data_IF_987673045079
#
_entry.id   IF_987673045079
#
_cell.length_a   1.000
_cell.length_b   1.000
_cell.length_c   1.000
_cell.angle_alpha   90.00
_cell.angle_beta   90.00
_cell.angle_gamma   90.00
#
_symmetry.space_group_name_H-M   'P 1'
#
loop_
_entity.id
_entity.type
_entity.pdbx_description
1 polymer ?
#
# COMPACT_ATOMS: atom_id res chain seq x y z
N UNK A 1 -5.16 -29.47 -18.04
CA UNK A 1 -4.57 -29.56 -16.55
C UNK A 1 -3.96 -28.68 -16.17
N UNK A 2 -4.35 -27.65 -15.14
CA UNK A 2 -3.91 -26.15 -14.75
C UNK A 2 -2.69 -26.30 -14.01
N UNK A 3 -1.20 -26.29 -14.56
CA UNK A 3 -0.24 -26.31 -13.96
C UNK A 3 -0.32 -25.80 -12.43
N UNK A 4 -0.22 -26.39 -11.34
CA UNK A 4 -0.08 -25.52 -10.11
C UNK A 4 0.76 -24.11 -10.03
N UNK A 5 0.23 -23.11 -9.87
CA UNK A 5 1.35 -21.97 -9.91
C UNK A 5 1.54 -22.39 -8.51
N UNK A 6 3.29 -22.49 -8.51
CA UNK A 6 4.06 -22.51 -7.08
C UNK A 6 4.68 -21.23 -7.36
N UNK A 7 4.12 -20.01 -7.70
CA UNK A 7 4.42 -18.93 -7.42
C UNK A 7 4.19 -17.90 -5.92
N UNK A 8 4.80 -17.43 -5.24
CA UNK A 8 4.93 -17.58 -3.86
C UNK A 8 3.52 -16.39 -4.12
N UNK A 9 2.50 -16.72 -3.30
CA UNK A 9 1.17 -15.43 -2.84
C UNK A 9 1.77 -14.86 -1.97
N UNK A 10 1.59 -12.97 -2.07
CA UNK A 10 1.91 -12.15 -1.59
C UNK A 10 0.32 -11.65 -0.77
N UNK A 11 0.29 -11.23 0.57
CA UNK A 11 -1.09 -10.68 1.00
C UNK A 11 -0.58 -9.54 1.22
N UNK A 12 -1.15 -8.23 0.57
CA UNK A 12 -1.58 -6.53 0.51
C UNK A 12 -2.02 -5.88 1.26
N UNK A 13 -3.03 -6.66 2.31
CA UNK A 13 -4.14 -6.06 2.95
C UNK A 13 -5.25 -7.12 2.76
N UNK A 14 -6.18 -7.20 3.64
CA UNK A 14 -7.41 -8.29 3.55
C UNK A 14 -7.34 -9.91 3.42
N UNK A 15 -8.18 -9.98 2.72
CA UNK A 15 -7.91 -11.99 2.28
C UNK A 15 -7.00 -12.30 1.04
N UNK A 16 -7.06 -11.72 -0.19
CA UNK A 16 -6.67 -11.26 -1.48
C UNK A 16 -5.44 -11.81 -1.42
N UNK A 17 -4.96 -12.69 -2.38
CA UNK A 17 -3.96 -13.00 -2.45
C UNK A 17 -3.18 -12.74 -3.57
N UNK A 18 -2.07 -11.85 -4.03
CA UNK A 18 -1.29 -11.46 -5.01
C UNK A 18 -0.13 -12.31 -5.72
N UNK A 19 -0.09 -12.89 -6.72
CA UNK A 19 0.85 -13.80 -7.23
C UNK A 19 1.62 -12.68 -8.80
N UNK A 20 2.94 -13.04 -8.89
CA UNK A 20 2.94 -12.68 -9.99
C UNK A 20 2.94 -13.85 -11.22
N UNK A 21 3.03 -14.11 -12.16
CA UNK A 21 3.83 -15.23 -13.28
C UNK A 21 4.14 -14.10 -14.35
N UNK A 22 5.55 -14.57 -14.51
CA UNK A 22 6.18 -14.34 -16.04
C UNK A 22 5.72 -15.17 -17.34
N UNK A 23 4.81 -14.88 -17.90
CA UNK A 23 4.28 -15.42 -19.11
C UNK A 23 2.60 -14.69 -19.66
N UNK A 24 2.06 -15.78 -20.73
CA UNK A 24 0.96 -15.30 -21.21
C UNK A 24 -0.03 -14.95 -20.55
N UNK A 25 -0.78 -13.92 -20.15
CA UNK A 25 -1.74 -14.42 -19.38
C UNK A 25 -3.05 -14.74 -19.36
N UNK A 26 -2.92 -15.83 -20.79
CA UNK A 26 -4.29 -16.80 -21.26
C UNK A 26 -3.81 -17.90 -20.67
N UNK A 27 -2.46 -18.45 -19.62
CA UNK A 27 -2.66 -19.86 -19.70
C UNK A 27 -2.64 -19.50 -17.71
N UNK A 28 -2.79 -18.08 -17.55
CA UNK A 28 -3.29 -17.87 -16.16
C UNK A 28 -4.45 -18.97 -15.13
N UNK A 29 -4.93 -19.25 -15.92
CA UNK A 29 -6.24 -20.09 -15.64
C UNK A 29 -7.14 -19.31 -14.47
N UNK A 30 -6.86 -17.70 -14.96
CA UNK A 30 -8.24 -16.99 -13.90
C UNK A 30 -9.19 -17.02 -14.52
N UNK A 31 -10.51 -16.83 -13.59
CA UNK A 31 -12.07 -16.70 -13.79
C UNK A 31 -12.10 -15.58 -14.77
N UNK A 32 -11.28 -14.59 -14.29
CA UNK A 32 -11.30 -13.34 -14.88
C UNK A 32 -10.64 -12.84 -15.72
N UNK A 33 -10.22 -12.70 -16.89
CA UNK A 33 -8.17 -12.16 -17.90
C UNK A 33 -9.35 -10.65 -18.11
N UNK A 34 -8.34 -9.74 -17.51
CA UNK A 34 -8.17 -8.07 -18.21
C UNK A 34 -7.04 -7.75 -19.63
N UNK A 35 -7.63 -7.10 -20.08
CA UNK A 35 -7.22 -6.57 -21.03
C UNK A 35 -6.90 -5.17 -21.74
N UNK A 36 -6.09 -4.65 -22.13
CA UNK A 36 -6.17 -2.91 -22.26
C UNK A 36 -6.97 -2.44 -23.70
N UNK A 37 -7.88 -1.65 -24.23
CA UNK A 37 -8.19 -1.56 -25.20
C UNK A 37 -7.81 0.35 -25.63
N UNK A 38 -7.83 0.11 -26.71
CA UNK A 38 -8.36 1.95 -26.79
C UNK A 38 -9.55 2.62 -26.93
N UNK A 39 -10.21 3.86 -26.51
CA UNK A 39 -11.82 4.33 -26.86
C UNK A 39 -12.54 4.12 -27.51
N UNK A 40 -12.00 3.61 -28.29
CA UNK A 40 -12.92 3.14 -29.34
C UNK A 40 -13.12 1.87 -29.89
N UNK A 41 -13.20 0.84 -28.64
CA UNK A 41 -13.09 -0.51 -29.37
C UNK A 41 -12.01 -1.24 -29.84
N UNK A 42 -10.81 -0.49 -30.18
CA UNK A 42 -9.39 -1.10 -30.74
C UNK A 42 -8.64 -1.91 -30.31
N UNK A 43 -8.59 -3.43 -30.39
CA UNK A 43 -7.63 -4.14 -29.73
C UNK A 43 -6.66 -4.29 -30.75
N UNK A 44 -5.62 -2.93 -30.74
CA UNK A 44 -4.42 -2.88 -31.39
C UNK A 44 -2.97 -2.96 -30.65
N UNK A 45 -3.27 -3.44 -29.32
CA UNK A 45 -2.29 -3.95 -28.49
C UNK A 45 -2.08 -5.02 -28.52
N UNK A 46 -0.69 -5.57 -28.66
CA UNK A 46 -0.34 -7.10 -28.72
C UNK A 46 -1.42 -8.10 -27.83
N UNK A 47 -1.18 -7.71 -26.88
CA UNK A 47 -1.89 -8.90 -25.76
C UNK A 47 -3.99 -8.84 -26.19
N UNK A 48 -3.68 -7.49 -26.64
CA UNK A 48 -5.59 -6.99 -27.10
C UNK A 48 -5.45 -7.98 -28.23
N UNK A 49 -4.30 -8.06 -28.84
CA UNK A 49 -4.92 -9.24 -30.36
C UNK A 49 -4.68 -10.53 -30.08
N UNK A 50 -4.27 -10.46 -29.09
CA UNK A 50 -3.47 -12.41 -28.43
C UNK A 50 -5.26 -12.78 -28.23
N UNK A 51 -5.73 -12.04 -27.20
CA UNK A 51 -7.07 -12.38 -26.74
C UNK A 51 -8.28 -12.22 -27.37
N UNK A 52 -8.18 -11.37 -28.42
CA UNK A 52 -9.55 -11.53 -29.53
C UNK A 52 -9.14 -12.98 -30.75
N UNK A 53 -8.18 -13.12 -30.84
CA UNK A 53 -8.06 -14.19 -31.61
C UNK A 53 -8.10 -15.30 -30.82
N UNK A 54 -8.13 -15.79 -29.32
CA UNK A 54 -7.99 -16.87 -28.63
C UNK A 54 -9.34 -16.82 -28.60
N UNK A 55 -10.83 -15.89 -27.83
CA UNK A 55 -11.52 -14.82 -27.90
C UNK A 55 -12.80 -15.92 -28.89
N UNK A 56 -12.05 -15.20 -30.27
CA UNK A 56 -13.25 -15.08 -31.46
C UNK A 56 -13.44 -13.73 -31.58
N UNK A 57 -14.13 -13.10 -32.68
CA UNK A 57 -14.47 -11.74 -33.12
C UNK A 57 -15.87 -11.18 -32.02
N UNK A 58 -16.18 -12.30 -31.48
CA UNK A 58 -18.33 -12.04 -31.22
C UNK A 58 -17.75 -10.86 -29.70
N UNK A 59 -16.34 -10.90 -28.85
CA UNK A 59 -15.95 -9.88 -27.60
C UNK A 59 -16.01 -8.50 -28.71
N UNK A 60 -15.39 -8.21 -29.74
CA UNK A 60 -15.11 -6.97 -29.90
C UNK A 60 -16.31 -6.41 -30.82
N UNK A 61 -17.15 -7.31 -31.14
CA UNK A 61 -18.80 -6.80 -31.28
C UNK A 61 -19.31 -6.33 -30.03
N UNK A 62 -19.36 -7.22 -29.09
CA UNK A 62 -20.26 -6.98 -27.77
C UNK A 62 -19.26 -5.49 -27.22
N UNK A 63 -17.93 -5.52 -27.19
CA UNK A 63 -17.49 -3.74 -27.04
C UNK A 63 -17.44 -3.30 -27.79
N UNK A 64 -17.69 -3.02 -29.13
CA UNK A 64 -18.18 -2.09 -29.84
C UNK A 64 -19.66 -1.27 -29.74
N UNK A 65 -20.50 -2.22 -28.83
CA UNK A 65 -21.91 -1.80 -29.05
C UNK A 65 -21.93 -0.65 -27.84
N UNK A 66 -21.36 -0.47 -26.77
CA UNK A 66 -20.80 0.84 -26.09
C UNK A 66 -19.97 2.20 -26.59
N UNK A 67 -19.79 2.12 -28.04
CA UNK A 67 -19.84 3.04 -28.94
C UNK A 67 -18.38 3.83 -28.05
N UNK A 68 -18.55 5.23 -28.11
CA UNK A 68 -17.09 5.76 -27.46
C UNK A 68 -16.81 5.62 -26.05
N UNK A 69 -16.02 4.57 -25.15
CA UNK A 69 -15.34 4.18 -24.20
C UNK A 69 -14.52 5.12 -23.21
N UNK A 70 -15.21 6.11 -22.18
CA UNK A 70 -14.68 7.15 -21.21
C UNK A 70 -13.09 6.40 -20.95
N UNK A 71 -11.87 6.93 -20.71
CA UNK A 71 -10.34 6.87 -20.01
C UNK A 71 -10.75 6.17 -19.05
N UNK A 72 -10.40 5.32 -18.20
CA UNK A 72 -10.38 4.90 -17.06
C UNK A 72 -11.58 4.28 -16.78
N UNK A 73 -12.08 3.76 -17.50
CA UNK A 73 -13.66 2.82 -17.60
C UNK A 73 -13.06 1.15 -18.25
N UNK A 74 -13.84 0.32 -17.69
CA UNK A 74 -13.90 -0.95 -17.47
C UNK A 74 -15.03 -1.42 -18.17
N UNK A 75 -15.08 -2.58 -19.51
CA UNK A 75 -16.07 -2.80 -19.95
C UNK A 75 -15.93 -4.55 -19.88
N UNK A 76 -16.91 -5.16 -19.35
CA UNK A 76 -17.06 -6.87 -19.17
C UNK A 76 -17.56 -7.27 -20.66
N UNK A 77 -17.31 -8.18 -20.96
CA UNK A 77 -18.05 -8.90 -21.76
C UNK A 77 -18.00 -10.43 -21.58
N UNK A 78 -18.65 -11.68 -22.62
CA UNK A 78 -18.76 -13.02 -22.26
C UNK A 78 -17.14 -13.28 -22.34
N UNK A 79 -16.67 -14.31 -21.87
CA UNK A 79 -15.00 -14.96 -22.46
C UNK A 79 -15.17 -15.54 -23.72
N UNK A 80 -16.07 -15.63 -24.67
CA UNK A 80 -16.26 -16.55 -25.63
C UNK A 80 -15.67 -17.66 -25.93
N UNK A 81 -14.40 -17.76 -26.76
CA UNK A 81 -13.92 -19.45 -26.83
C UNK A 81 -12.98 -19.53 -25.79
N UNK A 82 -12.93 -19.04 -24.85
CA UNK A 82 -11.89 -18.85 -23.89
C UNK A 82 -12.57 -20.28 -22.61
N UNK A 83 -11.96 -20.95 -22.67
CA UNK A 83 -12.23 -22.63 -21.80
C UNK A 83 -11.79 -21.81 -20.54
N UNK A 84 -12.78 -21.85 -19.25
CA UNK A 84 -12.73 -21.35 -17.82
C UNK A 84 -12.38 -20.19 -17.16
N UNK A 85 -12.42 -18.99 -18.27
CA UNK A 85 -12.71 -18.23 -18.34
C UNK A 85 -14.42 -17.62 -18.02
N UNK A 86 -14.53 -16.73 -17.25
CA UNK A 86 -16.40 -16.59 -16.97
C UNK A 86 -16.10 -15.08 -18.17
N UNK A 87 -15.43 -14.05 -17.43
CA UNK A 87 -15.51 -12.63 -17.97
C UNK A 87 -14.54 -12.36 -18.62
N UNK A 88 -14.30 -11.58 -19.88
CA UNK A 88 -13.33 -10.17 -20.21
C UNK A 88 -13.37 -9.00 -19.31
N UNK A 89 -12.30 -8.59 -19.10
CA UNK A 89 -12.43 -7.57 -18.92
C UNK A 89 -11.82 -6.48 -19.74
N UNK A 90 -12.24 -5.21 -20.72
CA UNK A 90 -11.78 -4.40 -21.34
C UNK A 90 -11.27 -3.16 -21.12
N UNK A 91 -10.28 -2.60 -20.29
CA UNK A 91 -10.03 -1.57 -19.73
C UNK A 91 -9.28 -0.44 -20.72
N UNK A 92 -9.48 0.73 -20.43
CA UNK A 92 -8.99 2.04 -21.08
C UNK A 92 -8.02 2.73 -20.32
N UNK A 93 -6.81 2.59 -20.44
CA UNK A 93 -5.99 3.20 -19.85
C UNK A 93 -5.11 4.17 -20.97
N UNK A 94 -5.60 4.59 -21.61
CA UNK A 94 -4.88 5.82 -22.97
C UNK A 94 -6.34 6.69 -22.74
N UNK A 95 -5.89 7.86 -23.01
CA UNK A 95 -6.56 8.86 -23.17
C UNK A 95 -6.66 9.65 -24.92
N UNK A 96 -7.55 10.31 -25.23
CA UNK A 96 -7.46 10.51 -26.41
C UNK A 96 -6.59 11.97 -26.74
N UNK A 97 -7.27 12.58 -25.82
CA UNK A 97 -6.40 13.73 -25.53
C UNK A 97 -5.08 14.20 -24.68
N UNK A 98 -4.29 12.79 -24.31
CA UNK A 98 -3.38 12.56 -24.43
C UNK A 98 -2.27 12.19 -26.00
N UNK A 99 -2.87 12.20 -26.60
CA UNK A 99 -2.52 11.07 -28.18
C UNK A 99 -2.61 9.91 -27.61
N UNK A 100 -3.24 9.17 -27.22
CA UNK A 100 -3.64 7.82 -26.97
C UNK A 100 -2.44 7.51 -25.94
N UNK A 101 -1.72 8.25 -24.94
CA UNK A 101 -0.84 7.82 -24.17
C UNK A 101 -1.25 6.96 -23.02
N UNK A 102 -0.95 6.26 -22.30
CA UNK A 102 -1.83 6.10 -21.07
C UNK A 102 -0.83 6.76 -19.91
N UNK A 103 -1.95 6.93 -18.68
CA UNK A 103 -1.49 7.37 -17.59
C UNK A 103 -1.54 6.92 -16.61
N UNK A 104 -0.49 7.18 -15.58
CA UNK A 104 -0.33 6.33 -14.29
C UNK A 104 -1.56 6.46 -13.35
N UNK A 105 -2.55 7.47 -13.44
CA UNK A 105 -3.76 7.81 -12.82
C UNK A 105 -4.73 7.03 -13.40
N UNK A 106 -4.85 6.45 -14.86
CA UNK A 106 -5.53 5.72 -15.44
C UNK A 106 -5.28 4.00 -15.13
N UNK A 107 -4.06 4.17 -14.91
CA UNK A 107 -3.94 2.21 -14.77
C UNK A 107 -4.30 2.33 -12.99
N UNK A 108 -4.15 3.24 -11.96
CA UNK A 108 -4.99 3.31 -10.59
C UNK A 108 -6.19 2.76 -10.81
N UNK A 109 -6.82 3.71 -11.52
CA UNK A 109 -8.64 3.79 -11.63
C UNK A 109 -9.20 2.67 -12.25
N UNK A 110 -8.23 2.26 -13.44
CA UNK A 110 -8.57 0.81 -14.02
C UNK A 110 -8.42 -0.54 -13.30
N UNK A 111 -6.97 -0.53 -12.12
CA UNK A 111 -6.88 -1.61 -11.52
C UNK A 111 -7.89 -1.29 -10.47
N UNK A 112 -8.54 -0.01 -10.03
CA UNK A 112 -9.26 -0.11 -8.22
C UNK A 112 -10.52 -0.98 -9.42
N UNK A 113 -11.35 -0.64 -10.57
CA UNK A 113 -12.75 -0.73 -10.89
C UNK A 113 -12.39 -2.31 -11.55
N UNK A 114 -11.28 -2.75 -11.90
CA UNK A 114 -11.16 -4.34 -12.17
C UNK A 114 -11.49 -5.11 -10.81
N UNK A 115 -10.56 -5.03 -9.88
CA UNK A 115 -11.01 -5.38 -8.53
C UNK A 115 -11.97 -5.43 -8.11
N UNK A 116 -12.34 -4.36 -8.34
CA UNK A 116 -14.06 -3.89 -7.45
C UNK A 116 -14.81 -4.69 -8.43
N UNK A 117 -15.26 -4.55 -9.55
CA UNK A 117 -16.03 -5.71 -10.63
C UNK A 117 -16.10 -6.91 -10.41
N UNK A 118 -14.69 -7.53 -10.12
CA UNK A 118 -14.52 -8.92 -9.91
C UNK A 118 -15.13 -9.61 -9.15
N UNK A 119 -15.27 -8.94 -7.55
CA UNK A 119 -15.39 -8.90 -6.12
C UNK A 119 -16.90 -8.90 -6.47
N UNK A 120 -17.47 -7.77 -7.03
CA UNK A 120 -18.76 -7.45 -7.28
C UNK A 120 -19.66 -8.88 -7.65
N UNK A 121 -18.50 -9.38 -8.93
CA UNK A 121 -19.34 -10.39 -10.06
C UNK A 121 -19.17 -11.73 -9.00
N UNK A 122 -18.33 -11.80 -7.92
CA UNK A 122 -18.27 -12.96 -7.11
C UNK A 122 -17.39 -14.05 -7.67
N UNK A 123 -16.02 -13.66 -8.35
CA UNK A 123 -15.27 -13.88 -9.15
C UNK A 123 -13.92 -14.70 -8.21
N UNK A 124 -13.88 -15.83 -8.23
CA UNK A 124 -12.53 -16.08 -7.27
C UNK A 124 -11.19 -15.78 -7.61
N UNK A 125 -11.13 -15.40 -8.54
CA UNK A 125 -9.10 -14.84 -9.52
C UNK A 125 -9.69 -14.08 -10.63
N UNK A 126 -8.72 -12.74 -10.50
CA UNK A 126 -8.64 -12.32 -11.66
C UNK A 126 -7.41 -11.93 -12.27
N UNK A 127 -6.72 -12.55 -13.36
CA UNK A 127 -5.36 -12.18 -13.85
C UNK A 127 -5.47 -10.49 -14.73
N UNK A 128 -4.20 -10.14 -14.15
CA UNK A 128 -4.41 -8.41 -14.74
C UNK A 128 -3.07 -8.31 -15.53
N UNK A 129 -2.98 -7.27 -16.24
CA UNK A 129 -1.81 -7.12 -17.52
C UNK A 129 -0.53 -6.37 -17.02
N UNK A 130 0.54 -6.05 -17.72
CA UNK A 130 1.10 -4.83 -17.14
C UNK A 130 0.44 -3.54 -18.25
N UNK A 131 -0.34 -3.23 -17.82
CA UNK A 131 -1.01 -1.94 -18.30
C UNK A 131 0.02 -0.72 -18.79
N UNK A 132 -0.59 -0.29 -20.04
CA UNK A 132 -0.22 1.14 -20.77
C UNK A 132 1.62 0.83 -21.39
N UNK A 133 1.97 -0.77 -20.60
CA UNK A 133 3.97 -0.76 -21.46
C UNK A 133 3.64 -0.83 -22.90
N UNK A 134 3.02 -1.28 -23.36
CA UNK A 134 3.03 -1.29 -24.18
C UNK A 134 2.42 -0.76 -25.52
N UNK A 135 1.05 -0.38 -26.28
CA UNK A 135 0.94 0.82 -26.66
C UNK A 135 0.68 2.23 -26.02
N UNK A 136 0.14 1.99 -24.69
CA UNK A 136 0.47 3.06 -23.77
C UNK A 136 1.66 4.25 -23.35
N UNK A 137 2.75 3.92 -24.27
CA UNK A 137 3.96 3.51 -23.71
C UNK A 137 4.39 4.61 -22.06
N UNK A 138 3.79 4.24 -21.47
CA UNK A 138 4.21 4.30 -19.83
C UNK A 138 5.50 4.34 -19.30
N UNK A 139 5.81 4.37 -18.56
CA UNK A 139 7.51 3.90 -18.37
C UNK A 139 6.86 2.48 -17.04
N UNK A 140 7.82 1.36 -17.22
CA UNK A 140 7.63 0.60 -16.56
C UNK A 140 7.32 0.29 -14.87
N UNK A 141 7.99 1.55 -14.86
CA UNK A 141 7.94 1.71 -12.63
C UNK A 141 6.19 1.88 -13.05
N UNK A 142 6.14 3.49 -13.37
CA UNK A 142 5.62 4.10 -13.64
C UNK A 142 3.86 2.68 -13.42
N UNK A 143 3.74 1.93 -14.50
CA UNK A 143 2.99 1.14 -14.44
C UNK A 143 2.82 -0.32 -13.21
N UNK A 144 3.80 -0.16 -12.98
CA UNK A 144 3.58 -1.36 -11.77
C UNK A 144 3.20 -0.56 -10.56
N UNK A 145 3.98 0.65 -10.26
CA UNK A 145 3.25 1.91 -9.17
C UNK A 145 1.76 1.38 -9.52
N UNK A 146 1.43 1.98 -10.32
CA UNK A 146 0.04 2.28 -10.77
C UNK A 146 -0.96 1.16 -10.57
N UNK A 147 -0.49 0.30 -11.19
CA UNK A 147 -1.40 -1.43 -10.91
C UNK A 147 -0.85 -1.45 -8.97
N UNK A 148 -0.14 -1.71 -8.30
CA UNK A 148 -0.19 -2.34 -6.68
C UNK A 148 -0.69 -1.08 -6.13
N UNK A 149 -0.95 0.13 -6.64
CA UNK A 149 -1.52 1.10 -5.79
C UNK A 149 -2.72 0.77 -6.08
N UNK A 150 -3.08 0.81 -7.16
CA UNK A 150 -4.61 0.44 -7.50
C UNK A 150 -5.19 -0.74 -6.47
N UNK A 151 -4.44 -1.85 -6.63
CA UNK A 151 -4.60 -3.13 -5.72
C UNK A 151 -4.64 -2.71 -4.35
N UNK A 152 -3.26 -2.47 -3.46
CA UNK A 152 -3.38 -2.20 -1.94
C UNK A 152 -4.48 -1.18 -1.50
N UNK A 153 -5.20 -0.11 -2.46
CA UNK A 153 -6.36 1.15 -1.94
C UNK A 153 -8.07 -0.14 -2.30
N UNK A 154 -7.84 -1.30 -2.46
CA UNK A 154 -8.97 -1.91 -2.37
C UNK A 154 -9.62 -3.32 -1.79
N UNK A 155 -7.79 -4.03 -1.59
CA UNK A 155 -8.13 -5.19 -0.67
C UNK A 155 -8.58 -5.26 0.48
N UNK A 156 -8.67 -4.14 1.53
CA UNK A 156 -9.17 -4.69 2.64
C UNK A 156 -10.93 -4.23 2.68
N UNK A 157 -11.13 -4.14 1.25
CA UNK A 157 -12.86 -3.92 1.13
C UNK A 157 -13.70 -5.53 0.29
N UNK A 158 -12.42 -6.02 -0.18
CA UNK A 158 -12.63 -7.03 -0.85
C UNK A 158 -13.53 -8.37 0.20
N UNK A 159 -14.60 -8.96 -0.63
CA UNK A 159 -15.00 -10.10 0.00
C UNK A 159 -15.16 -11.61 -0.50
N UNK A 160 -14.94 -11.45 -1.62
CA UNK A 160 -15.04 -12.86 -2.43
C UNK A 160 -13.94 -13.10 -3.32
N UNK A 161 -13.21 -12.09 -3.67
CA UNK A 161 -12.20 -12.16 -4.78
C UNK A 161 -11.02 -12.72 -3.71
N UNK A 162 -10.36 -14.09 -4.04
CA UNK A 162 -9.50 -14.60 -3.27
C UNK A 162 -8.08 -14.36 -3.83
N UNK A 163 -7.80 -14.36 -5.49
CA UNK A 163 -6.60 -14.21 -6.24
C UNK A 163 -6.52 -13.30 -6.80
N UNK A 164 -5.29 -12.23 -7.22
CA UNK A 164 -4.74 -11.55 -8.03
C UNK A 164 -3.86 -12.19 -8.69
N UNK A 165 -3.79 -11.98 -10.33
CA UNK A 165 -2.86 -12.77 -10.99
C UNK A 165 -1.96 -11.64 -11.70
N UNK A 166 -0.96 -11.09 -11.48
CA UNK A 166 -0.39 -10.31 -12.46
C UNK A 166 0.69 -11.10 -13.34
N UNK A 167 0.14 -10.71 -14.66
CA UNK A 167 1.16 -11.71 -15.54
C UNK A 167 1.42 -10.90 -16.61
N UNK A 168 2.74 -10.97 -17.01
CA UNK A 168 3.62 -10.35 -18.36
C UNK A 168 4.66 -11.08 -18.48
N UNK A 169 5.05 -11.08 -19.72
CA UNK A 169 5.80 -11.83 -20.40
C UNK A 169 7.32 -10.90 -20.70
N UNK A 170 7.11 -9.93 -19.88
CA UNK A 170 8.35 -9.01 -19.89
C UNK A 170 9.19 -9.08 -18.46
N UNK A 171 10.49 -9.81 -18.47
CA UNK A 171 11.04 -9.74 -17.22
C UNK A 171 11.01 -8.53 -16.18
N UNK A 172 11.46 -7.57 -17.37
CA UNK A 172 11.80 -6.49 -15.99
C UNK A 172 11.13 -6.09 -15.33
N UNK A 173 9.72 -6.41 -15.87
CA UNK A 173 7.94 -5.87 -15.08
C UNK A 173 8.22 -6.51 -14.29
N UNK A 174 8.43 -7.98 -15.21
CA UNK A 174 8.06 -8.95 -13.78
C UNK A 174 8.97 -8.55 -12.38
N UNK A 175 9.98 -8.39 -12.74
CA UNK A 175 11.07 -8.34 -11.26
C UNK A 175 10.94 -6.52 -10.88
N UNK A 176 9.95 -5.74 -11.81
CA UNK A 176 9.93 -4.69 -10.57
C UNK A 176 8.97 -4.86 -10.23
N UNK A 177 7.70 -5.48 -10.47
CA UNK A 177 6.16 -5.90 -9.66
C UNK A 177 6.72 -6.53 -8.58
N UNK A 178 6.99 -7.86 -8.76
CA UNK A 178 7.74 -8.40 -7.33
C UNK A 178 8.81 -7.50 -6.65
N UNK A 179 9.46 -6.94 -6.65
CA UNK A 179 10.09 -6.01 -5.58
C UNK A 179 9.31 -4.78 -5.34
N UNK A 180 8.20 -4.36 -5.41
CA UNK A 180 7.43 -3.03 -5.22
C UNK A 180 6.42 -3.96 -3.74
N UNK A 181 5.96 -5.46 -4.83
CA UNK A 181 5.18 -6.22 -3.65
C UNK A 181 5.90 -6.75 -2.53
N UNK A 182 7.08 -7.15 -2.53
CA UNK A 182 7.71 -6.92 -1.25
C UNK A 182 7.70 -6.29 -0.49
N UNK A 183 7.93 -4.92 -1.15
CA UNK A 183 8.17 -3.51 0.02
C UNK A 183 7.02 -3.01 0.73
N UNK A 184 5.62 -3.37 -0.26
CA UNK A 184 4.09 -3.33 -0.05
C UNK A 184 4.09 -4.62 1.37
N UNK A 185 4.54 -5.25 1.29
CA UNK A 185 3.95 -6.50 2.34
C UNK A 185 4.87 -5.97 3.64
N UNK A 186 6.26 -5.42 3.69
CA UNK A 186 6.62 -5.36 4.38
C UNK A 186 6.31 -4.26 5.31
N UNK A 187 5.94 -3.30 4.58
CA UNK A 187 5.57 -2.07 5.47
C UNK A 187 4.00 -2.57 5.90
N UNK A 188 2.95 -3.30 5.33
CA UNK A 188 2.12 -3.32 6.28
C UNK A 188 2.29 -4.75 7.37
N UNK A 189 3.00 -5.84 6.97
CA UNK A 189 3.83 -6.16 8.23
C UNK A 189 4.35 -5.81 9.58
N UNK A 190 5.16 -4.64 9.26
CA UNK A 190 5.70 -3.90 10.25
C UNK A 190 4.52 -3.19 10.84
N UNK A 191 3.62 -2.36 10.09
CA UNK A 191 2.28 -1.61 10.43
C UNK A 191 1.72 -2.35 11.42
N UNK A 192 1.45 -3.74 10.91
CA UNK A 192 0.66 -4.82 12.56
C UNK A 192 1.72 -4.84 13.69
N UNK A 193 3.14 -5.38 13.44
CA UNK A 193 3.67 -5.18 14.73
C UNK A 193 3.36 -3.47 15.50
N UNK A 194 3.89 -2.88 15.10
CA UNK A 194 3.45 -1.81 15.29
C UNK A 194 2.29 -1.28 16.09
N UNK A 195 1.28 -1.44 15.25
CA UNK A 195 -0.41 -1.29 16.25
C UNK A 195 -0.45 -2.30 17.09
N UNK A 196 0.04 -3.79 17.54
CA UNK A 196 0.15 -4.69 17.71
C UNK A 196 0.93 -4.60 19.61
N UNK A 197 2.37 -3.77 19.35
CA UNK A 197 3.33 -2.96 20.36
C UNK A 197 2.18 -1.73 20.94
N UNK A 198 1.42 -1.44 20.30
CA UNK A 198 0.80 0.27 20.90
C UNK A 198 0.66 -0.09 22.46
N UNK A 199 -0.46 -0.70 22.96
CA UNK A 199 -0.34 -1.10 24.18
C UNK A 199 0.28 -1.39 25.40
N UNK A 200 1.56 -1.46 24.64
CA UNK A 200 2.68 -2.03 25.47
C UNK A 200 3.94 -0.91 25.74
N UNK A 201 3.59 0.13 24.81
CA UNK A 201 4.52 1.55 24.44
C UNK A 201 3.67 2.48 25.53
N UNK A 202 4.85 3.47 26.14
CA UNK A 202 3.84 4.74 27.00
C UNK A 202 3.42 5.19 25.55
N UNK A 203 2.15 6.00 26.42
CA UNK A 203 1.76 6.53 25.68
C UNK A 203 1.73 8.02 25.14
N UNK A 204 3.17 8.12 25.29
CA UNK A 204 3.42 9.49 25.22
C UNK A 204 4.21 9.49 23.82
N UNK A 205 4.68 8.15 23.21
CA UNK A 205 4.60 7.82 21.79
C UNK A 205 3.27 7.66 21.06
N UNK A 206 2.46 7.72 21.87
CA UNK A 206 1.04 7.54 20.65
C UNK A 206 0.87 8.43 19.28
N UNK A 207 1.15 9.49 19.54
CA UNK A 207 1.20 10.91 18.89
C UNK A 207 2.45 10.75 17.83
N UNK A 208 3.32 10.39 18.02
CA UNK A 208 4.45 10.22 16.97
C UNK A 208 4.50 8.75 16.38
N UNK A 209 3.97 7.38 16.89
CA UNK A 209 3.61 6.69 16.38
C UNK A 209 2.57 6.47 15.38
N UNK A 210 1.39 7.05 15.73
CA UNK A 210 -0.30 7.66 14.90
C UNK A 210 0.87 8.67 13.89
N UNK A 211 1.53 9.23 14.18
CA UNK A 211 2.33 10.02 12.84
C UNK A 211 2.88 8.99 11.65
N UNK A 212 3.70 7.92 12.17
CA UNK A 212 4.48 7.29 11.33
C UNK A 212 3.54 5.69 10.93
N UNK A 213 2.48 5.02 11.83
CA UNK A 213 1.81 4.61 10.72
C UNK A 213 0.77 5.21 10.08
N UNK A 214 0.38 6.72 9.81
CA UNK A 214 -0.26 7.23 8.97
C UNK A 214 0.57 7.13 7.79
N UNK A 215 1.79 7.72 7.65
CA UNK A 215 2.55 7.95 6.62
C UNK A 215 3.25 6.29 6.03
N UNK A 216 3.18 5.16 6.52
CA UNK A 216 3.13 3.70 6.25
C UNK A 216 1.81 3.14 5.46
N UNK A 217 0.64 3.72 6.50
CA UNK A 217 -0.29 3.96 5.74
C UNK A 217 -0.48 4.42 3.85
N UNK A 218 -0.17 5.83 4.25
CA UNK A 218 0.32 6.14 2.78
C UNK A 218 0.80 5.57 1.58
N UNK A 219 2.36 5.19 2.18
CA UNK A 219 3.09 4.79 1.17
C UNK A 219 2.40 3.91 0.85
N UNK A 220 1.84 2.49 1.47
CA UNK A 220 1.63 1.26 1.04
C UNK A 220 0.43 1.50 0.12
N UNK A 221 -0.60 2.28 0.79
CA UNK A 221 -1.84 3.08 -0.54
C UNK A 221 -1.24 3.49 -1.94
N UNK A 222 -0.12 4.12 -1.63
CA UNK A 222 0.32 4.67 -3.09
C UNK A 222 1.21 3.25 -4.07
N UNK A 223 1.32 2.53 -3.43
CA UNK A 223 2.14 1.10 -4.17
C UNK A 223 3.72 1.37 -3.56
N UNK A 224 3.89 2.24 -2.94
CA UNK A 224 5.64 2.29 -2.13
C UNK A 224 6.40 2.78 -3.29
N UNK A 225 6.77 3.74 -3.53
CA UNK A 225 6.94 4.77 -3.84
C UNK A 225 8.69 4.51 -3.56
N UNK A 226 9.79 3.87 -4.71
CA UNK A 226 11.18 3.14 -4.15
C UNK A 226 12.04 4.77 -4.37
N UNK A 227 11.59 5.76 -4.21
CA UNK A 227 12.34 6.97 -3.68
C UNK A 227 12.41 7.25 -2.38
N UNK A 228 12.98 6.78 -1.21
CA UNK A 228 13.48 6.80 -0.10
C UNK A 228 12.81 6.83 1.09
N UNK A 229 11.62 7.07 0.40
CA UNK A 229 10.50 6.78 1.92
C UNK A 229 10.67 5.81 2.51
N UNK A 230 10.14 4.54 2.34
CA UNK A 230 9.65 3.18 2.62
C UNK A 230 10.57 2.50 3.40
N UNK A 231 11.59 2.75 3.25
CA UNK A 231 13.09 1.93 3.62
C UNK A 231 13.26 3.19 4.91
N UNK A 232 13.29 4.29 4.63
CA UNK A 232 13.13 5.01 6.17
C UNK A 232 12.01 4.99 7.06
N UNK A 233 10.92 4.42 6.53
CA UNK A 233 9.69 4.10 7.75
C UNK A 233 9.92 3.22 8.05
N UNK A 234 10.24 2.00 7.16
CA UNK A 234 10.67 0.96 8.40
C UNK A 234 11.52 0.33 9.06
N UNK A 235 12.96 1.73 8.74
CA UNK A 235 13.67 1.16 9.67
C UNK A 235 13.28 2.35 10.86
N UNK A 236 12.33 3.33 10.68
CA UNK A 236 11.42 4.20 11.53
C UNK A 236 10.70 3.39 12.62
N UNK A 237 10.22 2.51 12.16
CA UNK A 237 9.25 1.59 13.39
C UNK A 237 9.72 0.47 13.54
N UNK A 238 10.87 -0.61 13.16
CA UNK A 238 12.07 -0.81 13.85
C UNK A 238 12.25 -0.27 14.69
N UNK A 239 13.31 0.82 15.07
CA UNK A 239 13.76 2.03 16.05
C UNK A 239 12.57 2.25 16.88
N UNK A 240 11.54 2.26 16.84
CA UNK A 240 10.14 2.65 17.80
C UNK A 240 10.06 1.55 18.37
N UNK A 241 10.15 0.43 17.83
CA UNK A 241 9.54 -1.25 18.76
C UNK A 241 10.75 -0.93 19.54
N UNK A 242 12.22 -1.26 19.52
CA UNK A 242 12.90 -1.57 19.69
C UNK A 242 13.24 -0.17 21.03
N UNK A 243 12.63 0.50 20.62
CA UNK A 243 12.63 1.94 22.31
C UNK A 243 11.99 1.32 23.24
N UNK A 244 10.37 0.98 22.56
CA UNK A 244 9.53 0.44 23.41
C UNK A 244 10.00 -0.44 24.41
N UNK A 245 10.65 -1.36 24.09
CA UNK A 245 11.13 -2.90 24.75
C UNK A 245 11.94 -2.03 25.60
N UNK A 246 13.26 -1.63 25.24
CA UNK A 246 13.84 -0.78 26.15
C UNK A 246 13.09 -0.35 27.01
N UNK A 247 12.20 0.56 26.98
CA UNK A 247 11.77 1.33 28.48
C UNK A 247 10.82 0.61 28.69
N UNK A 248 10.27 -0.45 28.73
CA UNK A 248 9.44 -1.49 29.64
C UNK A 248 10.66 -2.26 30.14
N UNK A 249 11.69 -2.44 29.83
CA UNK A 249 12.61 -3.75 30.47
C UNK A 249 13.43 -2.47 31.68
N UNK A 250 13.08 -1.10 31.17
CA UNK A 250 13.97 -0.49 32.24
C UNK A 250 12.73 0.31 33.04
N UNK A 251 11.63 0.18 32.85
CA UNK A 251 10.35 0.33 34.08
C UNK A 251 10.22 -0.68 34.38
N UNK A 252 10.57 -1.47 34.14
CA UNK A 252 10.34 -3.47 35.07
C UNK A 252 11.52 -3.36 36.20
N UNK A 253 12.56 -2.67 35.92
CA UNK A 253 14.17 -2.83 36.94
C UNK A 253 13.73 -1.55 37.66
N UNK A 254 13.12 -0.20 37.44
CA UNK A 254 13.23 0.71 38.21
C UNK A 254 12.22 0.68 39.15
N UNK A 255 12.93 0.12 40.72
CA UNK A 255 11.85 0.46 41.71
C UNK A 255 12.26 1.14 42.96
N UNK A 256 13.28 2.01 42.80
CA UNK A 256 14.20 2.40 44.21
C UNK A 256 14.33 4.55 43.71
N UNK A 257 14.06 4.35 42.95
CA UNK A 257 14.45 6.18 42.40
C UNK A 257 13.95 7.03 43.89
N UNK A 258 14.60 7.91 43.86
CA UNK A 258 14.26 9.07 44.63
C UNK A 258 12.86 10.27 44.13
N UNK A 259 12.08 10.90 44.83
CA UNK A 259 10.69 11.40 44.62
C UNK A 259 11.65 12.65 43.89
N UNK A 260 10.80 12.89 42.42
CA UNK A 260 10.98 14.33 41.84
C UNK A 260 12.39 13.86 41.39
N UNK A 261 12.97 12.67 40.77
CA UNK A 261 14.32 12.52 39.86
C UNK A 261 14.11 12.59 38.21
N UNK A 262 14.29 12.98 37.65
CA UNK A 262 14.44 12.70 36.07
C UNK A 262 14.83 11.27 35.65
N UNK A 263 14.58 10.22 35.58
CA UNK A 263 15.54 8.91 35.74
C UNK A 263 15.94 9.21 34.27
N UNK A 264 15.42 9.63 33.22
CA UNK A 264 16.06 9.54 32.05
C UNK A 264 14.89 10.51 30.54
N UNK A 265 15.41 10.56 29.90
CA UNK A 265 15.52 11.35 28.69
C UNK A 265 15.72 11.25 27.18
N UNK A 266 14.74 11.03 26.57
CA UNK A 266 14.86 10.97 25.48
C UNK A 266 14.84 11.95 24.26
N UNK A 267 15.41 12.53 23.54
CA UNK A 267 15.33 13.69 22.40
C UNK A 267 15.29 12.54 21.13
N UNK A 268 14.17 12.89 20.37
CA UNK A 268 14.04 12.52 18.93
C UNK A 268 13.99 13.20 17.88
N UNK A 269 14.66 14.28 18.35
CA UNK A 269 15.09 15.50 17.23
C UNK A 269 13.86 17.16 17.76
N UNK A 270 12.41 16.15 17.26
CA UNK A 270 11.59 17.48 17.21
C UNK A 270 10.32 17.07 18.80
N UNK A 271 10.79 15.94 19.42
CA UNK A 271 10.06 15.55 20.97
C UNK A 271 11.35 15.16 21.83
N UNK A 272 11.08 15.66 23.05
CA UNK A 272 11.54 15.42 24.32
C UNK A 272 10.75 14.43 25.07
N UNK A 273 11.04 13.40 25.49
CA UNK A 273 10.47 12.35 26.37
C UNK A 273 11.02 12.42 27.83
N UNK A 274 10.26 12.25 28.60
CA UNK A 274 11.20 12.23 30.33
C UNK A 274 10.52 11.57 30.89
N UNK A 275 10.99 10.29 31.98
CA UNK A 275 10.52 9.66 32.93
C UNK A 275 10.86 10.82 34.09
N UNK A 276 9.76 11.10 35.18
CA UNK A 276 10.57 11.69 36.09
C UNK A 276 9.61 10.62 37.53
N UNK A 277 10.53 10.34 38.35
CA UNK A 277 9.46 9.44 39.80
C UNK A 277 8.75 10.41 40.66
N UNK A 278 7.57 9.81 40.89
CA UNK A 278 6.38 10.53 41.65
C UNK A 278 6.54 11.78 41.77
N UNK A 279 6.03 12.53 41.47
CA UNK A 279 6.36 13.99 41.80
C UNK A 279 4.81 15.16 42.77
N UNK A 280 5.44 15.86 43.47
CA UNK A 280 4.10 16.53 44.44
C UNK A 280 4.90 17.95 44.31
N UNK A 281 4.41 18.91 43.95
CA UNK A 281 4.93 20.27 43.79
C UNK A 281 4.13 21.21 43.22
N UNK A 282 3.64 22.05 43.20
CA UNK A 282 3.46 23.19 42.10
C UNK A 282 4.79 23.36 41.03
N UNK A 283 4.68 23.19 39.39
CA UNK A 283 5.76 22.95 38.61
C UNK A 283 5.88 24.55 38.27
N UNK A 284 7.37 25.50 38.47
CA UNK A 284 7.49 26.34 38.56
C UNK A 284 8.16 26.28 36.74
N UNK A 285 7.42 26.60 35.78
CA UNK A 285 7.27 27.30 34.62
C UNK A 285 8.15 28.24 34.27
N UNK A 286 9.55 28.70 33.93
CA UNK A 286 9.85 29.47 33.58
C UNK A 286 9.67 29.77 31.85
N UNK A 287 8.47 31.49 31.90
CA UNK A 287 8.13 32.22 30.88
C UNK A 287 7.69 31.58 29.89
N UNK A 288 6.84 29.93 29.82
CA UNK A 288 6.08 29.52 29.04
C UNK A 288 5.00 28.22 29.69
N UNK A 289 4.11 27.75 28.68
CA UNK A 289 3.33 26.92 29.12
C UNK A 289 3.59 25.31 29.28
N UNK A 290 3.70 25.02 30.58
CA UNK A 290 4.20 23.51 31.28
C UNK A 290 2.61 22.41 30.75
N UNK A 291 2.89 21.58 30.59
CA UNK A 291 2.33 20.02 31.13
C UNK A 291 2.27 19.24 32.19
N UNK A 292 0.99 19.32 32.80
CA UNK A 292 1.01 18.83 34.25
C UNK A 292 0.71 17.14 33.77
N UNK A 293 1.85 16.22 34.23
CA UNK A 293 1.43 14.65 33.88
C UNK A 293 1.03 14.17 35.14
N UNK A 294 0.39 14.47 35.98
CA UNK A 294 -0.23 14.12 37.39
C UNK A 294 -0.89 12.29 37.08
N UNK A 295 -1.77 12.64 36.34
CA UNK A 295 -2.51 11.40 35.49
C UNK A 295 -2.38 10.73 34.23
N UNK A 296 -1.08 10.74 33.61
CA UNK A 296 -0.37 10.64 32.60
C UNK A 296 0.28 9.21 33.26
N UNK A 297 -0.47 8.10 32.61
CA UNK A 297 0.41 6.85 32.74
C UNK A 297 1.20 7.10 31.42
N UNK A 298 2.38 8.10 31.53
CA UNK A 298 3.03 8.39 30.63
C UNK A 298 2.47 9.01 28.86
N UNK A 299 2.02 10.27 29.04
CA UNK A 299 1.97 10.88 28.14
C UNK A 299 2.94 11.94 27.55
N UNK A 300 2.94 12.26 26.32
CA UNK A 300 3.67 13.52 26.17
C UNK A 300 2.81 14.33 25.11
N UNK A 301 2.76 15.54 25.77
CA UNK A 301 1.78 16.52 24.30
C UNK A 301 3.05 17.65 23.66
N UNK A 302 2.77 17.54 22.66
CA UNK A 302 3.63 18.52 21.47
C UNK A 302 3.35 19.79 21.51
N UNK A 303 4.64 20.84 22.14
CA UNK A 303 3.99 22.23 22.49
C UNK A 303 4.27 23.12 20.30
N UNK A 304 3.39 23.95 20.02
CA UNK A 304 3.69 24.57 18.40
C UNK A 304 4.75 25.76 18.96
N UNK A 305 5.87 24.99 18.62
CA UNK A 305 6.98 26.10 18.81
C UNK A 305 8.74 25.85 18.57
N UNK A 306 9.54 26.42 18.17
CA UNK A 306 11.23 25.63 18.39
C UNK A 306 11.05 26.12 20.08
N UNK A 307 11.82 25.07 20.33
CA UNK A 307 12.50 24.93 21.61
C UNK A 307 14.21 25.56 21.80
N UNK A 308 13.98 26.46 22.53
CA UNK A 308 16.15 26.83 22.88
C UNK A 308 15.93 27.10 24.59
N UNK A 309 17.11 25.81 24.47
CA UNK A 309 17.16 25.80 26.02
C UNK A 309 18.52 26.60 26.86
N UNK A 310 18.56 27.00 27.98
CA UNK A 310 18.71 28.05 28.51
C UNK A 310 19.28 27.10 29.75
N UNK A 311 20.43 26.68 30.28
CA UNK A 311 20.86 26.17 31.63
C UNK A 311 21.29 26.99 32.30
N UNK A 312 20.46 27.41 33.56
CA UNK A 312 20.62 28.61 34.73
C UNK A 312 21.76 27.66 36.02
N UNK A 313 22.58 27.83 36.09
CA UNK A 313 23.24 27.96 36.65
C UNK A 313 22.54 28.38 38.52
N UNK A 314 22.52 27.23 39.65
CA UNK A 314 22.26 28.35 40.65
C UNK A 314 22.84 27.31 41.57
N UNK A 315 24.07 27.75 41.88
CA UNK A 315 24.86 26.98 43.59
C UNK A 315 23.80 27.29 44.37
#
# INVERSE_FOLDING_TARGET
MAEEFGAAGYNLGGRVLVQAWCGEILKTGAAVMVTSIGSRASFRGALARSILEAAGPEIQTEVRRQGLIPSGSVVITHAGALTGVRYLFHAVVTSIASGYRADPELIVAATRRCILLADLLQQPSIALPAFGTGLGRVRKEEAVEGIISGLSSVFPSCTSLDRVIFATTDEEVFGLFNLRVLVVQALLHREQELKRALPELPPALYGLIGELLQQMEHARAAGANAATGSATLLQKAEAMISLGQELQQRLAGESRAPFNTVQWIINTGNTIIQNVNQYSGPVAIGGGDAVDLRDSQGAVVKPAGEVRQRFGNQG
#
